data_IF_563151825695
#
_entry.id   IF_563151825695
#
_cell.length_a   1.000
_cell.length_b   1.000
_cell.length_c   1.000
_cell.angle_alpha   90.00
_cell.angle_beta   90.00
_cell.angle_gamma   90.00
#
_symmetry.space_group_name_H-M   'P 1'
#
loop_
_entity.id
_entity.type
_entity.pdbx_description
1 polymer ?
#
# COMPACT_ATOMS: atom_id res chain seq x y z
N UNK A 1 -25.22 23.20 -5.42
CA UNK A 1 -25.96 23.55 -3.87
C UNK A 1 -27.26 23.19 -3.91
N UNK A 2 -28.48 22.64 -4.94
CA UNK A 2 -29.47 22.42 -5.54
C UNK A 2 -29.89 20.67 -5.41
N UNK A 3 -28.71 20.28 -6.22
CA UNK A 3 -29.09 18.65 -6.57
C UNK A 3 -28.61 18.01 -5.48
N UNK A 4 -27.81 18.00 -4.13
CA UNK A 4 -27.78 17.56 -3.06
C UNK A 4 -28.92 17.12 -2.36
N UNK A 5 -30.41 18.31 -2.37
CA UNK A 5 -31.23 18.24 -1.57
C UNK A 5 -32.80 17.39 -2.54
N UNK A 6 -31.95 16.37 -3.14
CA UNK A 6 -32.57 15.73 -4.03
C UNK A 6 -33.58 14.58 -3.36
N UNK A 7 -34.54 13.92 -3.55
CA UNK A 7 -35.27 12.99 -2.34
C UNK A 7 -34.40 11.80 -2.48
N UNK A 8 -33.55 11.31 -3.80
CA UNK A 8 -33.00 10.07 -4.00
C UNK A 8 -31.99 9.96 -2.86
N UNK A 9 -32.09 8.43 -2.65
CA UNK A 9 -31.89 7.81 -0.97
C UNK A 9 -30.24 7.77 -1.28
N UNK A 10 -29.64 8.00 -2.81
CA UNK A 10 -28.17 7.67 -2.90
C UNK A 10 -27.85 9.40 -3.91
N UNK A 11 -26.48 9.71 -3.62
CA UNK A 11 -26.15 10.50 -4.09
C UNK A 11 -24.74 9.98 -4.43
N UNK A 12 -24.42 10.32 -6.27
CA UNK A 12 -22.78 9.96 -6.80
C UNK A 12 -21.63 11.21 -6.83
N UNK A 13 -21.15 11.29 -6.34
CA UNK A 13 -20.13 12.47 -6.49
C UNK A 13 -18.77 11.65 -7.39
N UNK A 14 -18.97 12.57 -8.50
CA UNK A 14 -17.35 12.01 -9.25
C UNK A 14 -16.11 13.38 -9.76
N UNK A 15 -15.45 12.65 -9.59
CA UNK A 15 -13.93 12.70 -10.12
C UNK A 15 -13.29 12.56 -11.72
N UNK A 16 -12.07 13.03 -11.99
CA UNK A 16 -11.74 12.39 -13.27
C UNK A 16 -11.56 10.59 -13.11
N UNK A 17 -11.21 10.46 -11.66
CA UNK A 17 -10.05 9.04 -11.52
C UNK A 17 -11.02 8.14 -10.69
N UNK A 18 -12.11 8.33 -10.10
CA UNK A 18 -13.12 8.28 -9.03
C UNK A 18 -14.88 8.57 -8.82
N UNK A 19 -15.57 7.27 -9.02
CA UNK A 19 -17.21 7.70 -8.34
C UNK A 19 -16.95 7.47 -6.67
N UNK A 20 -17.51 8.08 -5.71
CA UNK A 20 -18.46 7.68 -4.56
C UNK A 20 -19.33 7.59 -4.31
N UNK A 21 -20.16 6.33 -4.42
CA UNK A 21 -21.85 6.68 -4.33
C UNK A 21 -22.05 6.02 -2.86
N UNK A 22 -22.61 7.34 -2.31
CA UNK A 22 -22.82 7.37 -0.81
C UNK A 22 -24.41 7.73 -0.51
N UNK A 23 -24.67 7.82 0.87
CA UNK A 23 -26.31 7.55 1.27
C UNK A 23 -26.33 9.54 1.15
N UNK A 24 -27.32 9.82 0.76
CA UNK A 24 -27.75 11.29 0.28
C UNK A 24 -27.58 11.79 1.59
N UNK A 25 -28.01 11.54 2.47
CA UNK A 25 -28.64 11.73 3.87
C UNK A 25 -26.77 12.31 4.61
N UNK A 26 -25.87 11.93 4.27
CA UNK A 26 -24.32 12.02 4.35
C UNK A 26 -24.05 13.12 3.23
N UNK A 27 -24.81 13.16 2.26
CA UNK A 27 -24.07 14.06 1.44
C UNK A 27 -25.06 15.55 1.81
N UNK A 28 -26.15 15.09 1.95
CA UNK A 28 -27.21 17.02 2.31
C UNK A 28 -26.25 17.40 3.52
N UNK A 29 -25.21 16.98 4.04
CA UNK A 29 -25.04 17.72 5.44
C UNK A 29 -23.56 18.36 5.33
N UNK A 30 -23.12 17.65 4.37
CA UNK A 30 -21.63 17.92 4.16
C UNK A 30 -21.19 19.27 3.31
N UNK A 31 -20.59 19.88 4.17
CA UNK A 31 -20.20 21.32 3.40
C UNK A 31 -18.94 20.93 3.10
N UNK A 32 -18.25 21.84 1.57
CA UNK A 32 -17.31 22.06 1.30
C UNK A 32 -16.94 20.37 0.37
N UNK A 33 -18.07 20.00 -0.38
CA UNK A 33 -17.95 19.00 -1.35
C UNK A 33 -16.87 18.61 -2.51
N UNK A 34 -16.88 20.31 -2.45
CA UNK A 34 -15.76 20.72 -4.20
C UNK A 34 -14.05 20.03 -3.75
N UNK A 35 -14.21 20.59 -1.66
CA UNK A 35 -12.69 20.20 -1.18
C UNK A 35 -12.76 19.23 -1.24
N UNK A 36 -13.51 18.44 -0.83
CA UNK A 36 -13.18 17.05 -1.18
C UNK A 36 -13.08 16.31 -2.05
N UNK A 37 -13.59 16.62 -3.33
CA UNK A 37 -13.22 16.25 -4.43
C UNK A 37 -11.81 16.09 -5.40
N UNK A 38 -11.74 17.21 -4.73
CA UNK A 38 -10.02 18.38 -5.13
C UNK A 38 -8.80 17.40 -4.06
N UNK A 39 -9.63 16.71 -2.96
CA UNK A 39 -8.21 15.95 -2.05
C UNK A 39 -8.78 14.84 -2.71
N UNK A 40 -9.57 14.06 -3.33
CA UNK A 40 -10.13 13.11 -3.85
C UNK A 40 -8.88 13.01 -5.52
N UNK A 41 -9.64 13.78 -5.77
CA UNK A 41 -8.47 13.83 -7.21
C UNK A 41 -7.02 13.62 -7.51
N UNK A 42 -6.57 14.92 -5.89
CA UNK A 42 -5.24 15.02 -5.91
C UNK A 42 -4.75 13.20 -5.75
N UNK A 43 -5.57 12.23 -4.20
CA UNK A 43 -5.01 11.12 -3.99
C UNK A 43 -4.83 10.05 -5.13
N UNK A 44 -6.22 10.00 -6.16
CA UNK A 44 -5.88 9.16 -7.60
C UNK A 44 -5.21 9.54 -7.94
N UNK A 45 -4.74 10.89 -8.39
CA UNK A 45 -3.11 11.39 -9.16
C UNK A 45 -2.05 10.21 -8.25
N UNK A 46 -1.99 11.03 -7.28
CA UNK A 46 -0.92 10.04 -6.13
C UNK A 46 -0.84 8.52 -6.06
N UNK A 47 -2.01 7.97 -6.44
CA UNK A 47 -2.18 6.36 -6.88
C UNK A 47 -1.76 6.12 -8.09
N UNK A 48 -2.12 6.59 -8.93
CA UNK A 48 -1.28 6.69 -10.27
C UNK A 48 -0.08 6.42 -10.68
N UNK A 49 0.21 7.74 -9.89
CA UNK A 49 1.60 7.97 -9.43
C UNK A 49 2.66 6.83 -9.17
N UNK A 50 2.20 6.21 -8.05
CA UNK A 50 3.03 5.21 -7.56
C UNK A 50 2.64 4.21 -8.02
N UNK A 51 1.53 4.13 -8.87
CA UNK A 51 1.29 2.46 -9.38
C UNK A 51 2.13 2.52 -10.53
N UNK A 52 2.96 3.56 -11.30
CA UNK A 52 3.62 4.14 -12.46
C UNK A 52 2.65 3.86 -13.55
N UNK A 53 1.02 4.21 -13.43
CA UNK A 53 0.76 4.11 -14.65
C UNK A 53 0.26 5.68 -15.11
N UNK A 54 -1.06 5.37 -16.81
CA UNK A 54 -1.35 6.58 -16.66
C UNK A 54 -2.15 7.69 -15.36
N UNK A 55 -2.25 8.80 -15.62
CA UNK A 55 -2.59 9.70 -14.08
C UNK A 55 -4.27 10.23 -14.67
N UNK A 56 -4.59 9.48 -15.48
CA UNK A 56 -6.21 9.32 -15.93
C UNK A 56 -6.39 7.99 -15.84
N UNK A 57 -7.28 7.23 -15.00
CA UNK A 57 -7.32 5.55 -15.60
C UNK A 57 -8.58 5.60 -16.85
N UNK A 58 -8.00 4.13 -16.94
CA UNK A 58 -8.76 4.24 -18.51
C UNK A 58 -10.25 3.71 -17.96
N UNK A 59 -10.83 3.20 -16.85
CA UNK A 59 -11.97 4.10 -16.23
C UNK A 59 -12.26 4.40 -14.54
N UNK A 60 -13.21 5.53 -14.51
CA UNK A 60 -13.16 5.76 -13.03
C UNK A 60 -12.97 4.26 -11.93
N UNK A 61 -12.24 4.36 -10.77
CA UNK A 61 -12.42 3.39 -9.45
C UNK A 61 -14.14 3.94 -9.11
N UNK A 62 -14.65 2.75 -8.35
CA UNK A 62 -15.80 2.94 -7.84
C UNK A 62 -15.45 2.98 -5.96
N UNK A 63 -16.07 3.84 -5.37
CA UNK A 63 -15.93 3.41 -4.00
C UNK A 63 -18.10 2.83 -4.24
N UNK A 64 -18.52 2.06 -3.36
CA UNK A 64 -20.18 2.25 -3.36
C UNK A 64 -20.01 1.54 -1.75
N UNK A 65 -21.06 2.76 -0.68
CA UNK A 65 -21.33 2.45 0.24
C UNK A 65 -22.62 1.78 -0.04
N UNK A 66 -22.81 0.62 1.31
CA UNK A 66 -23.94 -0.34 0.95
C UNK A 66 -23.76 -0.86 2.66
N UNK A 67 -25.59 -1.01 2.91
CA UNK A 67 -26.14 -1.48 4.28
C UNK A 67 -25.42 -2.97 4.45
N UNK A 68 -25.55 -3.94 3.50
CA UNK A 68 -24.96 -4.99 3.52
C UNK A 68 -24.20 -5.59 2.36
N UNK A 69 -22.97 -5.16 2.90
CA UNK A 69 -21.65 -5.90 2.11
C UNK A 69 -21.59 -7.24 2.28
N UNK A 70 -20.92 -7.63 1.39
CA UNK A 70 -20.59 -9.63 0.86
C UNK A 70 -19.38 -9.68 2.33
N UNK A 71 -18.56 -8.74 2.41
CA UNK A 71 -17.63 -9.31 3.65
C UNK A 71 -17.03 -8.17 4.10
N UNK A 72 -16.59 -8.28 5.21
CA UNK A 72 -15.83 -7.56 6.08
C UNK A 72 -16.40 -6.00 6.56
N UNK A 73 -15.62 -5.08 6.19
CA UNK A 73 -16.19 -3.67 6.77
C UNK A 73 -15.52 -3.05 5.57
N UNK A 74 -14.84 -2.93 4.46
CA UNK A 74 -14.75 -2.69 3.03
C UNK A 74 -13.98 -3.72 2.51
N UNK A 75 -13.92 -4.02 1.12
CA UNK A 75 -13.46 -4.63 0.32
C UNK A 75 -13.57 -4.32 -1.42
N UNK A 76 -12.13 -4.75 -1.40
CA UNK A 76 -11.61 -4.58 -3.32
C UNK A 76 -12.43 -5.05 -4.13
N UNK A 77 -12.67 -4.58 -5.16
CA UNK A 77 -13.09 -5.28 -6.24
C UNK A 77 -13.58 -3.89 -7.30
N UNK A 78 -14.87 -4.38 -8.05
CA UNK A 78 -15.05 -3.20 -8.98
C UNK A 78 -16.34 -3.34 -9.32
N UNK A 79 -17.07 -2.87 -7.95
CA UNK A 79 -16.58 -1.31 -7.35
C UNK A 79 -15.81 -1.78 -5.94
N UNK A 80 -15.16 -1.20 -5.25
CA UNK A 80 -14.67 -1.21 -3.82
C UNK A 80 -16.10 -1.15 -3.08
N UNK A 81 -16.72 -2.24 -2.35
CA UNK A 81 -17.53 -2.00 -1.24
C UNK A 81 -17.20 -1.33 -0.02
N UNK A 82 -18.01 -0.89 0.48
CA UNK A 82 -18.21 -0.14 1.77
C UNK A 82 -19.46 -0.54 2.36
N UNK A 83 -18.78 -0.75 3.55
CA UNK A 83 -20.46 -0.73 5.07
C UNK A 83 -20.61 1.08 4.97
N UNK A 84 -21.78 1.49 5.04
CA UNK A 84 -22.44 2.45 5.38
C UNK A 84 -21.81 3.60 6.57
N UNK A 85 -21.26 2.04 7.48
CA UNK A 85 -20.62 2.76 8.91
C UNK A 85 -18.87 3.93 8.65
N UNK A 86 -18.41 3.12 7.59
CA UNK A 86 -16.97 3.38 6.94
C UNK A 86 -17.51 4.91 6.24
N UNK A 87 -18.32 5.20 5.91
CA UNK A 87 -18.89 6.68 5.25
C UNK A 87 -17.79 8.03 5.87
N UNK A 88 -17.39 7.94 7.34
CA UNK A 88 -16.54 8.63 7.56
C UNK A 88 -15.30 9.40 7.10
N UNK A 89 -15.06 7.81 6.91
CA UNK A 89 -13.79 7.31 6.01
C UNK A 89 -13.49 7.60 4.80
N UNK A 90 -14.32 7.84 3.90
CA UNK A 90 -14.62 8.21 2.85
C UNK A 90 -14.98 9.67 2.64
N UNK A 91 -15.72 10.89 3.17
CA UNK A 91 -15.76 12.03 3.46
C UNK A 91 -15.44 12.92 4.29
N UNK A 92 -15.11 12.24 5.40
CA UNK A 92 -14.51 13.75 6.20
C UNK A 92 -13.24 14.24 5.93
N UNK A 93 -12.83 15.56 5.40
CA UNK A 93 -11.83 15.67 4.90
C UNK A 93 -11.06 16.66 6.15
N UNK A 94 -11.77 16.79 7.19
CA UNK A 94 -10.69 17.04 8.28
C UNK A 94 -10.04 16.13 8.90
N UNK A 95 -10.90 15.03 9.14
CA UNK A 95 -10.38 13.98 9.75
C UNK A 95 -9.30 13.26 8.58
N UNK A 96 -9.13 13.59 7.26
CA UNK A 96 -8.07 13.09 6.43
C UNK A 96 -6.82 13.91 7.08
N UNK A 97 -7.14 15.03 6.81
CA UNK A 97 -5.63 15.87 6.97
C UNK A 97 -5.44 16.35 8.99
N UNK A 98 -6.33 15.59 9.42
CA UNK A 98 -5.88 15.87 11.17
C UNK A 98 -5.17 13.96 11.31
N UNK A 99 -5.71 13.00 10.92
CA UNK A 99 -5.33 11.97 11.02
C UNK A 99 -5.26 11.00 9.98
N UNK A 100 -5.37 11.22 8.95
CA UNK A 100 -5.42 10.61 7.81
C UNK A 100 -6.37 9.33 7.36
N UNK A 101 -6.08 9.13 6.20
CA UNK A 101 -7.52 7.99 5.86
C UNK A 101 -6.71 6.62 5.51
N UNK A 102 -7.18 5.43 5.74
CA UNK A 102 -6.80 4.41 5.62
C UNK A 102 -7.31 3.31 4.72
N UNK A 103 -8.56 2.61 5.13
CA UNK A 103 -9.47 1.90 4.51
C UNK A 103 -9.77 2.01 3.24
N UNK A 104 -10.02 3.15 2.86
CA UNK A 104 -10.46 3.09 1.78
C UNK A 104 -9.53 3.11 0.28
N UNK A 105 -7.90 3.71 0.76
CA UNK A 105 -7.15 3.32 -0.09
C UNK A 105 -6.21 2.28 0.16
N UNK A 106 -6.18 1.49 1.34
CA UNK A 106 -5.90 0.08 1.23
C UNK A 106 -6.68 -0.38 0.34
N UNK A 107 -8.23 -0.22 -0.10
CA UNK A 107 -8.55 -0.97 -1.28
C UNK A 107 -8.58 -0.68 -2.11
N UNK A 108 -8.18 0.64 -2.77
CA UNK A 108 -7.69 1.18 -4.09
C UNK A 108 -6.12 0.27 -4.36
N UNK A 109 -5.35 0.62 -3.39
CA UNK A 109 -4.37 -0.44 -3.08
C UNK A 109 -4.40 -1.68 -3.52
N UNK A 110 -5.36 -2.46 -3.09
CA UNK A 110 -5.18 -4.04 -4.07
C UNK A 110 -5.37 -4.01 -5.20
N UNK A 111 -6.50 -3.08 -5.27
CA UNK A 111 -6.44 -2.59 -6.96
C UNK A 111 -5.34 -2.35 -8.26
N UNK A 112 -4.64 -1.86 -7.27
CA UNK A 112 -2.82 -1.56 -8.10
C UNK A 112 -1.88 -3.03 -7.72
N UNK A 113 -2.52 -3.60 -6.49
CA UNK A 113 -1.31 -4.86 -6.89
C UNK A 113 -1.37 -5.65 -8.08
N UNK A 114 0.10 -6.40 -8.27
CA UNK A 114 0.24 -7.06 -9.71
C UNK A 114 0.82 -8.58 -9.26
N UNK A 115 0.45 -9.48 -9.99
CA UNK A 115 0.89 -10.95 -9.97
C UNK A 115 2.27 -11.10 -10.10
N UNK A 116 3.33 -9.95 -10.70
CA UNK A 116 4.32 -9.76 -10.68
C UNK A 116 5.62 -9.86 -9.52
N UNK A 117 5.04 -8.71 -8.58
CA UNK A 117 5.16 -8.37 -7.62
C UNK A 117 4.48 -8.82 -6.17
N UNK A 118 3.25 -9.54 -6.02
CA UNK A 118 2.60 -9.91 -4.84
C UNK A 118 2.99 -11.58 -5.04
N UNK A 119 2.99 -12.15 -3.43
CA UNK A 119 3.79 -12.85 -3.25
C UNK A 119 2.52 -13.74 -1.92
N UNK A 120 1.71 -13.89 -2.99
CA UNK A 120 0.13 -14.63 -2.25
C UNK A 120 0.49 -16.03 -1.48
N UNK A 121 0.00 -16.52 0.07
CA UNK A 121 -0.88 -15.49 1.17
C UNK A 121 0.02 -14.32 1.22
N UNK A 122 0.90 -14.23 1.30
CA UNK A 122 2.01 -13.35 2.48
C UNK A 122 1.75 -11.96 2.68
N UNK A 123 2.06 -11.19 1.19
CA UNK A 123 1.83 -10.23 0.86
C UNK A 123 0.92 -9.07 0.34
N UNK A 124 -0.22 -9.96 0.02
CA UNK A 124 -1.98 -9.72 -0.57
C UNK A 124 -2.20 -8.34 0.38
N UNK A 125 -2.71 -8.58 1.69
CA UNK A 125 -2.81 -7.93 2.91
C UNK A 125 -1.61 -6.55 3.23
N UNK A 126 -0.80 -7.25 3.10
CA UNK A 126 0.93 -6.33 2.90
C UNK A 126 1.09 -5.24 2.24
N UNK A 127 1.36 -5.34 0.91
CA UNK A 127 1.63 -4.59 -0.53
C UNK A 127 0.59 -3.67 -0.37
N UNK A 128 -0.88 -3.62 -0.46
CA UNK A 128 -1.70 -2.65 -0.97
C UNK A 128 -1.24 -1.52 -0.12
N UNK A 129 -1.36 -1.93 1.26
CA UNK A 129 -0.89 -0.83 2.38
C UNK A 129 0.51 0.08 1.52
N UNK A 130 1.31 -0.21 0.64
CA UNK A 130 2.04 1.00 0.42
C UNK A 130 1.42 2.62 -0.07
N UNK A 131 0.26 1.97 -0.99
CA UNK A 131 -0.61 2.86 -1.29
C UNK A 131 -0.90 3.84 -0.18
N UNK A 132 -1.19 3.13 0.87
CA UNK A 132 -2.06 3.54 2.31
C UNK A 132 -0.90 4.78 2.90
N UNK A 133 0.24 4.08 2.96
CA UNK A 133 1.14 5.00 3.47
C UNK A 133 2.04 6.46 2.55
N UNK A 134 1.76 5.71 1.32
CA UNK A 134 2.30 6.91 0.26
C UNK A 134 1.02 8.47 0.20
N UNK A 135 0.04 7.95 0.07
CA UNK A 135 -0.61 9.18 0.22
C UNK A 135 -1.05 9.55 1.01
N UNK A 136 -1.04 8.82 2.59
CA UNK A 136 -0.92 9.84 4.36
C UNK A 136 0.41 10.95 4.02
N UNK A 137 1.54 10.23 3.54
CA UNK A 137 2.49 10.82 3.97
C UNK A 137 2.76 12.07 2.57
N UNK A 138 2.42 12.09 1.48
CA UNK A 138 2.67 13.05 0.17
C UNK A 138 1.54 13.66 -0.11
N UNK A 139 0.31 12.96 0.06
CA UNK A 139 -0.95 14.26 -0.27
C UNK A 139 -1.38 14.54 1.11
N UNK A 140 -1.87 14.38 1.51
CA UNK A 140 -2.20 14.89 2.95
C UNK A 140 -0.93 14.86 4.39
N UNK A 141 0.24 15.01 4.19
CA UNK A 141 1.60 15.35 4.60
C UNK A 141 1.13 15.09 6.34
N UNK A 142 0.65 13.53 6.66
CA UNK A 142 0.30 12.78 7.53
C UNK A 142 0.95 11.58 7.92
N UNK A 143 2.12 11.83 8.48
CA UNK A 143 2.82 10.69 9.19
C UNK A 143 2.34 9.47 9.77
N UNK A 144 2.88 7.96 8.90
CA UNK A 144 2.13 6.90 9.20
C UNK A 144 1.96 6.66 10.32
N UNK A 145 2.96 6.98 11.51
CA UNK A 145 2.39 6.75 12.98
C UNK A 145 1.10 7.29 13.10
N UNK A 146 0.53 8.36 13.11
CA UNK A 146 -0.79 9.11 12.84
C UNK A 146 -1.79 8.47 12.43
N UNK A 147 -1.51 7.87 10.91
CA UNK A 147 -2.22 7.44 10.21
C UNK A 147 -2.72 5.80 10.27
N UNK A 148 -2.11 5.02 11.33
CA UNK A 148 -1.88 3.96 11.67
C UNK A 148 -1.38 4.04 13.21
N UNK A 149 -2.48 2.92 13.94
CA UNK A 149 -1.87 2.75 15.23
C UNK A 149 -0.38 1.53 15.17
N UNK A 150 -0.41 0.49 14.25
CA UNK A 150 -0.15 -0.35 13.60
C UNK A 150 1.63 0.21 13.30
N UNK A 151 1.35 1.42 13.02
CA UNK A 151 2.81 1.97 12.47
C UNK A 151 3.43 3.11 13.41
N UNK A 152 2.70 3.10 14.56
CA UNK A 152 3.71 3.63 15.67
C UNK A 152 4.73 2.63 15.78
N UNK A 153 6.39 3.68 16.38
CA UNK A 153 7.46 3.13 16.34
C UNK A 153 7.87 2.25 17.06
N UNK A 154 7.04 2.14 18.37
CA UNK A 154 6.83 0.81 19.39
C UNK A 154 6.16 -0.61 19.07
N UNK A 155 4.95 -0.31 18.54
CA UNK A 155 4.54 -1.51 17.61
C UNK A 155 5.22 -1.63 16.94
N UNK A 156 5.79 -1.47 16.10
CA UNK A 156 6.82 -1.72 14.34
C UNK A 156 7.86 -2.57 15.18
N UNK A 157 8.45 -1.80 16.38
CA UNK A 157 9.93 -2.49 16.85
C UNK A 157 9.58 -3.98 17.35
N UNK A 158 7.95 -3.56 18.66
CA UNK A 158 7.71 -5.01 18.89
C UNK A 158 7.52 -6.48 17.91
N UNK A 159 6.77 -5.56 17.02
CA UNK A 159 6.04 -6.64 15.95
C UNK A 159 7.71 -7.26 15.13
N UNK A 160 8.50 -6.36 14.63
CA UNK A 160 9.63 -7.31 14.36
C UNK A 160 10.69 -7.81 15.20
N UNK A 161 10.71 -7.76 16.44
CA UNK A 161 11.81 -8.52 17.49
C UNK A 161 10.48 -9.98 17.67
N UNK A 162 9.78 -9.86 17.97
CA UNK A 162 8.91 -11.24 18.43
C UNK A 162 8.99 -11.91 16.53
N UNK A 163 8.91 -11.35 15.38
CA UNK A 163 8.92 -11.72 14.54
C UNK A 163 10.24 -12.93 14.36
N UNK A 164 11.27 -12.23 14.26
CA UNK A 164 12.79 -12.37 14.29
C UNK A 164 12.94 -13.43 15.17
N UNK A 165 12.44 -13.38 16.71
CA UNK A 165 12.56 -14.27 18.01
C UNK A 165 12.22 -15.63 17.71
N UNK A 166 11.25 -15.64 16.86
CA UNK A 166 10.19 -16.87 16.72
C UNK A 166 10.73 -17.36 15.20
N UNK A 167 11.77 -17.13 14.58
CA UNK A 167 12.82 -17.67 13.81
C UNK A 167 12.44 -17.53 12.43
N UNK A 168 11.93 -16.34 12.52
CA UNK A 168 11.65 -15.36 10.65
C UNK A 168 10.74 -15.98 9.67
N UNK A 169 9.52 -16.76 10.71
CA UNK A 169 9.34 -17.98 9.57
C UNK A 169 8.00 -17.67 8.76
N UNK A 170 8.24 -17.46 7.31
CA UNK A 170 7.37 -17.09 6.36
C UNK A 170 5.54 -17.55 6.54
N UNK A 171 5.46 -18.78 7.34
CA UNK A 171 3.69 -19.14 7.54
C UNK A 171 3.44 -17.56 8.50
N UNK A 172 4.37 -17.29 9.03
CA UNK A 172 3.96 -15.85 10.30
C UNK A 172 4.12 -14.19 9.60
N UNK A 173 4.78 -14.71 8.31
CA UNK A 173 4.72 -13.41 7.48
C UNK A 173 3.44 -12.88 6.99
N UNK A 174 2.83 -11.95 7.10
CA UNK A 174 1.52 -11.74 7.09
C UNK A 174 0.96 -10.29 7.85
N UNK A 175 0.10 -9.62 6.98
CA UNK A 175 -0.44 -8.63 7.18
C UNK A 175 0.39 -7.09 7.64
N UNK A 176 0.50 -6.51 8.33
CA UNK A 176 2.12 -5.65 9.18
C UNK A 176 3.10 -5.90 8.99
N UNK A 177 3.44 -7.59 9.81
CA UNK A 177 4.92 -8.16 9.64
C UNK A 177 5.38 -8.25 8.20
N UNK A 178 4.32 -9.00 7.22
CA UNK A 178 4.88 -8.68 5.94
C UNK A 178 5.17 -6.96 5.47
N UNK A 179 4.49 -6.09 5.68
CA UNK A 179 4.96 -5.09 5.52
C UNK A 179 6.33 -4.15 6.07
N UNK A 180 6.09 -4.75 7.34
CA UNK A 180 7.90 -4.08 7.88
C UNK A 180 9.28 -4.04 6.21
N UNK A 181 9.32 -4.78 6.05
CA UNK A 181 10.38 -5.19 5.39
C UNK A 181 10.35 -4.08 4.15
N UNK A 182 9.22 -4.18 3.38
CA UNK A 182 8.93 -2.67 2.40
C UNK A 182 8.76 -1.02 2.97
N UNK A 183 8.59 -1.55 4.27
CA UNK A 183 8.77 0.26 5.09
C UNK A 183 10.51 0.44 5.19
N UNK A 184 10.90 -0.70 5.95
CA UNK A 184 11.99 -0.05 5.93
C UNK A 184 13.42 0.29 4.50
N UNK A 185 12.98 -0.92 3.63
CA UNK A 185 13.18 -0.10 2.00
C UNK A 185 13.14 1.37 1.60
N UNK A 186 12.17 1.73 2.33
CA UNK A 186 10.86 2.88 1.64
C UNK A 186 12.10 3.42 2.83
N UNK A 187 11.88 3.78 3.98
CA UNK A 187 12.83 4.52 5.01
C UNK A 187 14.13 4.92 4.49
N UNK A 188 14.73 3.78 3.63
CA UNK A 188 16.14 3.86 3.19
C UNK A 188 16.48 4.29 2.20
N UNK A 189 15.48 3.99 1.11
CA UNK A 189 15.82 4.61 -0.08
C UNK A 189 14.72 5.23 -0.84
N UNK A 190 13.84 5.63 -0.29
CA UNK A 190 12.74 6.23 -0.57
C UNK A 190 11.61 6.34 -1.31
N UNK A 191 10.74 6.94 -1.62
CA UNK A 191 9.76 6.67 -2.58
C UNK A 191 9.85 6.73 -4.16
N UNK A 192 11.04 7.39 -4.73
CA UNK A 192 11.53 7.14 -6.08
C UNK A 192 12.00 5.57 -6.36
N UNK A 193 12.55 4.89 -5.57
CA UNK A 193 12.73 3.28 -5.74
C UNK A 193 11.78 2.56 -5.90
N UNK A 194 10.90 2.65 -5.28
CA UNK A 194 9.74 2.07 -5.58
C UNK A 194 8.72 2.16 -6.93
N UNK A 195 8.67 3.46 -7.32
CA UNK A 195 8.36 3.78 -8.45
C UNK A 195 9.13 3.18 -9.85
N UNK A 196 10.44 3.28 -9.67
CA UNK A 196 11.26 2.69 -10.79
C UNK A 196 11.02 1.46 -10.44
N UNK A 197 11.24 0.72 -9.47
CA UNK A 197 11.13 -0.56 -9.19
C UNK A 197 9.63 -1.18 -9.81
N UNK A 198 8.79 -0.65 -9.87
CA UNK A 198 7.07 -1.10 -10.10
C UNK A 198 6.94 -0.44 -11.45
N UNK A 199 7.76 0.38 -12.55
CA UNK A 199 7.70 1.02 -13.48
C UNK A 199 8.50 -0.39 -14.42
N UNK A 200 9.58 -0.82 -14.21
CA UNK A 200 10.52 -1.82 -14.03
C UNK A 200 9.55 -2.70 -14.37
N UNK A 201 8.99 -3.69 -13.32
CA UNK A 201 7.95 -4.86 -12.98
C UNK A 201 6.69 -4.76 -13.96
N UNK A 202 6.13 -3.79 -15.17
CA UNK A 202 5.43 -3.14 -15.90
C UNK A 202 6.04 -4.04 -17.56
N UNK A 203 7.62 -4.09 -17.11
CA UNK A 203 8.47 -4.22 -18.90
C UNK A 203 8.70 -5.19 -18.71
N UNK A 204 9.00 -6.14 -17.45
CA UNK A 204 9.83 -7.65 -17.48
C UNK A 204 8.90 -8.49 -18.00
N UNK A 205 9.52 -8.97 -18.90
CA UNK A 205 8.79 -10.50 -19.66
C UNK A 205 8.88 -11.28 -18.99
N UNK A 206 8.48 -12.57 -18.54
CA UNK A 206 8.41 -13.85 -17.96
C UNK A 206 8.98 -13.93 -16.78
N UNK A 207 8.10 -13.08 -15.62
CA UNK A 207 8.32 -13.32 -14.72
C UNK A 207 8.11 -14.84 -13.82
N UNK A 208 8.70 -15.02 -12.49
CA UNK A 208 8.04 -16.58 -12.54
C UNK A 208 6.62 -16.36 -11.83
N UNK A 209 5.94 -18.13 -11.92
CA UNK A 209 5.05 -17.60 -11.03
C UNK A 209 4.67 -17.98 -9.66
N UNK A 210 5.63 -19.11 -9.28
CA UNK A 210 6.38 -19.60 -7.86
C UNK A 210 7.18 -17.98 -6.90
N UNK A 211 6.47 -18.24 -5.70
CA UNK A 211 7.08 -16.91 -4.95
C UNK A 211 8.10 -17.19 -4.54
N UNK A 212 8.87 -18.56 -4.57
CA UNK A 212 10.28 -18.20 -4.51
C UNK A 212 11.29 -17.92 -4.81
N UNK A 213 10.93 -17.98 -6.65
CA UNK A 213 11.74 -17.15 -7.61
C UNK A 213 11.21 -15.93 -7.79
N UNK A 214 9.97 -15.66 -7.02
CA UNK A 214 10.06 -14.07 -7.41
C UNK A 214 10.00 -13.00 -6.39
N UNK A 215 10.47 -13.69 -5.12
CA UNK A 215 10.76 -13.29 -3.98
C UNK A 215 12.73 -12.77 -4.50
N UNK A 216 13.42 -13.91 -4.57
CA UNK A 216 14.44 -13.94 -5.62
C UNK A 216 14.63 -12.53 -6.53
N UNK A 217 14.05 -12.37 -7.80
CA UNK A 217 13.91 -11.39 -8.33
C UNK A 217 13.46 -10.37 -8.22
N UNK A 218 12.73 -10.06 -7.08
CA UNK A 218 12.35 -8.49 -6.08
C UNK A 218 13.69 -8.74 -5.86
N UNK A 219 14.54 -9.10 -4.74
CA UNK A 219 15.86 -8.77 -4.23
C UNK A 219 16.91 -8.61 -5.63
N UNK A 220 16.99 -9.27 -6.51
CA UNK A 220 17.77 -8.67 -7.61
C UNK A 220 17.74 -7.48 -7.98
N UNK A 221 16.49 -7.04 -8.19
CA UNK A 221 15.52 -5.85 -8.86
C UNK A 221 15.88 -4.68 -8.02
N UNK A 222 15.49 -4.68 -6.71
CA UNK A 222 15.98 -3.70 -5.71
C UNK A 222 17.19 -3.92 -5.54
N UNK A 223 17.82 -4.96 -4.99
CA UNK A 223 19.32 -4.36 -5.18
C UNK A 223 19.92 -3.54 -6.07
N UNK A 224 19.66 -4.13 -7.21
CA UNK A 224 20.18 -3.66 -8.45
C UNK A 224 19.82 -1.66 -8.75
N UNK A 225 18.24 -1.08 -8.20
CA UNK A 225 17.79 -0.28 -8.06
C UNK A 225 18.87 1.24 -7.24
N UNK A 226 19.08 0.69 -5.83
CA UNK A 226 19.87 0.89 -5.40
C UNK A 226 21.04 0.61 -5.17
N UNK A 227 21.81 -0.22 -5.51
CA UNK A 227 23.47 -0.30 -6.13
C UNK A 227 23.84 -0.78 -4.76
N UNK A 228 23.05 -1.84 -4.33
CA UNK A 228 23.09 -2.98 -2.76
C UNK A 228 22.69 -3.64 -2.56
N UNK A 229 23.94 -4.48 -2.15
CA UNK A 229 23.61 -6.14 -1.81
C UNK A 229 22.08 -6.08 -0.89
N UNK A 230 21.38 -6.21 -1.23
CA UNK A 230 20.33 -6.21 0.17
C UNK A 230 19.74 -7.90 0.57
N UNK A 231 20.53 -8.86 -0.20
CA UNK A 231 20.52 -10.27 0.19
C UNK A 231 20.60 -10.57 1.44
N UNK A 232 21.72 -10.00 2.34
CA UNK A 232 21.53 -10.29 3.98
C UNK A 232 19.90 -10.20 4.52
N UNK A 233 19.79 -8.83 3.82
CA UNK A 233 18.26 -8.12 4.47
C UNK A 233 17.08 -8.93 4.56
N UNK A 234 16.97 -9.35 2.99
CA UNK A 234 15.74 -10.92 2.88
C UNK A 234 16.42 -11.38 3.26
N UNK A 235 17.34 -12.31 3.76
CA UNK A 235 17.32 -13.54 4.31
C UNK A 235 16.98 -13.45 5.74
N UNK A 236 17.45 -12.10 6.72
CA UNK A 236 16.87 -11.69 7.70
C UNK A 236 15.81 -12.34 8.08
N UNK A 237 14.69 -11.31 7.32
CA UNK A 237 13.46 -11.26 7.28
C UNK A 237 12.79 -12.73 6.59
N UNK A 238 13.51 -13.49 6.86
CA UNK A 238 13.10 -15.13 6.67
C UNK A 238 12.64 -15.57 4.48
N UNK A 239 13.04 -14.85 4.01
CA UNK A 239 12.72 -15.38 2.71
C UNK A 239 13.77 -15.83 1.97
N UNK A 240 13.35 -16.95 1.22
CA UNK A 240 14.20 -18.25 0.51
C UNK A 240 15.21 -17.47 -0.59
N UNK A 241 16.04 -16.30 -0.20
CA UNK A 241 16.94 -15.79 -1.20
C UNK A 241 18.07 -17.19 -1.22
N UNK A 242 18.17 -17.47 -2.72
CA UNK A 242 19.08 -18.83 -3.28
C UNK A 242 20.79 -18.21 -3.04
N UNK A 243 21.52 -19.07 -2.69
CA UNK A 243 22.84 -19.01 -2.33
C UNK A 243 23.59 -18.59 -3.77
N UNK A 244 23.37 -18.99 -5.27
CA UNK A 244 23.56 -18.57 -5.90
C UNK A 244 23.10 -16.86 -6.20
N UNK A 245 22.06 -16.74 -6.22
CA UNK A 245 21.95 -15.10 -5.96
C UNK A 245 22.37 -14.29 -5.15
N UNK A 246 22.30 -15.01 -4.00
CA UNK A 246 23.27 -14.39 -3.10
C UNK A 246 24.48 -14.16 -2.92
N UNK A 247 25.19 -15.00 -3.62
CA UNK A 247 26.76 -14.53 -4.28
C UNK A 247 26.50 -13.65 -5.07
N UNK A 248 25.78 -13.78 -6.03
CA UNK A 248 25.94 -12.91 -7.27
C UNK A 248 25.59 -11.49 -6.91
N UNK A 249 24.67 -10.99 -6.15
CA UNK A 249 24.42 -9.93 -5.03
C UNK A 249 25.38 -9.27 -4.10
N UNK A 250 26.49 -10.37 -3.56
CA UNK A 250 27.42 -9.79 -2.42
C UNK A 250 29.23 -9.60 -4.27
N UNK A 251 28.73 -9.97 -5.04
CA UNK A 251 29.57 -9.69 -6.23
C UNK A 251 29.79 -8.26 -6.81
N UNK A 252 28.26 -8.11 -7.20
CA UNK A 252 27.66 -7.30 -8.00
C UNK A 252 27.70 -5.91 -7.12
N UNK A 253 27.50 -6.10 -6.09
CA UNK A 253 26.84 -4.41 -5.40
C UNK A 253 27.66 -4.37 -3.89
N UNK A 254 27.76 -3.10 -3.42
CA UNK A 254 28.03 -3.38 -1.90
C UNK A 254 27.43 -3.43 -1.17
N UNK A 255 27.68 -3.80 0.39
CA UNK A 255 27.21 -3.95 1.15
C UNK A 255 26.68 -2.64 1.67
N UNK A 256 24.84 -3.37 2.08
CA UNK A 256 24.21 -1.97 2.69
C UNK A 256 24.51 -1.95 3.70
N UNK A 257 25.58 -1.19 4.44
CA UNK A 257 26.43 -0.77 5.89
C UNK A 257 24.99 -0.31 6.97
N UNK A 258 23.93 0.50 6.64
CA UNK A 258 22.85 0.82 6.95
C UNK A 258 21.69 -0.10 7.22
N UNK A 259 22.06 -1.71 6.98
CA UNK A 259 20.83 -2.11 6.92
C UNK A 259 20.11 -2.23 8.09
N UNK A 260 18.70 -1.97 8.56
CA UNK A 260 18.13 -2.35 10.49
C UNK A 260 17.95 -3.26 10.44
N UNK A 261 18.81 -4.70 9.45
CA UNK A 261 18.21 -6.42 10.04
C UNK A 261 19.93 -6.87 10.55
N UNK A 262 21.13 -5.65 10.38
CA UNK A 262 22.25 -6.26 10.61
C UNK A 262 22.51 -6.55 12.26
N UNK A 263 21.81 -5.92 13.12
CA UNK A 263 21.79 -6.22 14.38
C UNK A 263 21.02 -8.07 15.19
N UNK A 264 20.05 -8.29 13.74
CA UNK A 264 19.55 -9.52 14.17
C UNK A 264 20.58 -10.80 12.79
N UNK A 265 21.41 -10.26 12.70
CA UNK A 265 21.92 -11.59 11.36
C UNK A 265 22.82 -12.42 12.83
N UNK A 266 23.27 -11.98 13.80
CA UNK A 266 24.41 -12.79 14.91
C UNK A 266 23.64 -13.27 15.67
N UNK A 267 21.91 -13.48 15.53
CA UNK A 267 21.07 -14.20 16.84
C UNK A 267 20.94 -15.60 16.33
#
# INVERSE_FOLDING_TARGET
DTIRHYPAPWAELETENITLTLPSDAIRSHDGIDFLLQTWDQMMRAIAHLATIPPVFPRPERIVADVQISAGWMHAGYPIMSDVGAVPSIIDVQDFYAKGTWGPIHELGHNQQKSGWNFPPHTTEATCNLWSVYINETVLSISREIAHSELQPHARRERIENYIRNGANLKDFEMFTALEPYLQLQEAFGWDSYIHILAKYQTISNIPDDNRYKMNLWAETFSQEVNRNLGPFFKTWGWPIEDSVSENLALSYPTWADDPMIQYQHS
#
